data_IF_849518522690
#
_entry.id   IF_849518522690
#
_cell.length_a   1.000
_cell.length_b   1.000
_cell.length_c   1.000
_cell.angle_alpha   90.00
_cell.angle_beta   90.00
_cell.angle_gamma   90.00
#
_symmetry.space_group_name_H-M   'P 1'
#
loop_
_entity.id
_entity.type
_entity.pdbx_description
1 polymer ?
#
# COMPACT_ATOMS: atom_id res chain seq x y z
N UNK A 1 5.67 -7.12 -12.86
CA UNK A 1 5.08 -8.34 -13.11
C UNK A 1 3.52 -8.42 -13.68
N UNK A 2 2.85 -7.62 -12.32
CA UNK A 2 1.62 -7.64 -12.27
C UNK A 2 0.44 -7.04 -13.77
N UNK A 3 1.32 -5.90 -14.68
CA UNK A 3 0.36 -5.50 -15.90
C UNK A 3 0.56 -6.49 -16.84
N UNK A 4 1.89 -7.53 -16.46
CA UNK A 4 1.75 -8.40 -17.99
C UNK A 4 1.43 -9.78 -17.59
N UNK A 5 1.12 -10.12 -16.29
CA UNK A 5 -0.04 -11.03 -15.83
C UNK A 5 -1.01 -10.84 -16.42
N UNK A 6 -1.76 -9.40 -15.85
CA UNK A 6 -2.94 -9.10 -16.36
C UNK A 6 -3.16 -9.25 -17.94
N UNK A 7 -2.33 -8.78 -18.59
CA UNK A 7 -2.18 -8.81 -20.23
C UNK A 7 -2.09 -10.19 -20.68
N UNK A 8 -1.41 -11.38 -20.01
CA UNK A 8 -1.29 -12.93 -20.29
C UNK A 8 -2.90 -14.02 -20.00
N UNK A 9 -3.71 -12.79 -19.00
CA UNK A 9 -4.74 -13.02 -18.24
C UNK A 9 -5.75 -12.99 -18.89
N UNK A 10 -5.54 -12.01 -20.02
CA UNK A 10 -7.19 -10.87 -20.21
C UNK A 10 -6.60 -10.94 -22.43
N UNK A 11 -6.27 -11.88 -22.67
CA UNK A 11 -5.78 -11.85 -23.96
C UNK A 11 -5.95 -13.54 -24.62
N UNK A 12 -7.06 -13.68 -25.40
CA UNK A 12 -6.80 -14.90 -26.07
C UNK A 12 -6.44 -15.66 -26.61
N UNK A 13 -6.30 -17.01 -26.62
CA UNK A 13 -5.48 -18.12 -27.25
C UNK A 13 -4.70 -17.08 -28.22
N UNK A 14 -3.86 -17.37 -29.17
CA UNK A 14 -3.10 -16.55 -30.05
C UNK A 14 -3.40 -15.20 -30.65
N UNK A 15 -3.65 -14.29 -29.24
CA UNK A 15 -3.71 -12.79 -28.81
C UNK A 15 -1.41 -12.74 -28.89
N UNK A 16 -1.93 -11.64 -28.86
CA UNK A 16 -0.21 -11.16 -28.77
C UNK A 16 -0.52 -9.76 -27.89
N UNK A 17 1.17 -9.91 -26.98
CA UNK A 17 1.64 -8.82 -26.11
C UNK A 17 2.72 -8.44 -26.74
N UNK A 18 3.04 -7.00 -26.74
CA UNK A 18 3.85 -6.21 -26.78
C UNK A 18 4.42 -5.55 -25.52
N UNK A 19 5.30 -5.82 -25.13
CA UNK A 19 6.63 -4.63 -23.77
C UNK A 19 7.23 -4.17 -24.36
N UNK A 20 7.38 -2.01 -24.27
CA UNK A 20 8.42 -1.78 -25.19
C UNK A 20 9.22 -0.84 -23.62
N UNK A 21 10.35 -0.90 -24.02
CA UNK A 21 10.67 0.22 -22.73
C UNK A 21 11.42 1.58 -23.65
N UNK A 22 11.22 2.56 -23.34
CA UNK A 22 11.99 3.66 -23.85
C UNK A 22 12.23 5.14 -23.12
N UNK A 23 12.93 6.18 -23.19
CA UNK A 23 13.41 6.95 -22.07
C UNK A 23 12.34 8.03 -22.67
N UNK A 24 11.99 9.06 -21.92
CA UNK A 24 11.50 9.63 -22.08
C UNK A 24 11.72 11.31 -21.60
N UNK A 25 11.93 11.93 -22.20
CA UNK A 25 12.34 13.63 -21.63
C UNK A 25 13.89 13.04 -21.33
N UNK A 26 14.55 11.98 -21.55
CA UNK A 26 16.08 12.09 -21.30
C UNK A 26 16.54 11.91 -19.48
N UNK A 27 15.03 12.14 -18.74
CA UNK A 27 15.23 11.49 -17.03
C UNK A 27 14.41 10.28 -16.79
N UNK A 28 13.68 10.03 -17.70
CA UNK A 28 12.58 8.77 -17.34
C UNK A 28 12.12 7.68 -18.35
N UNK A 29 12.40 6.31 -17.55
CA UNK A 29 12.14 5.22 -18.02
C UNK A 29 10.46 5.21 -18.31
N UNK A 30 10.51 5.01 -19.57
CA UNK A 30 8.88 4.81 -19.70
C UNK A 30 8.31 3.59 -20.21
N UNK A 31 7.81 2.44 -19.40
CA UNK A 31 7.36 1.12 -19.70
C UNK A 31 6.32 0.92 -20.17
N UNK A 32 5.86 0.61 -21.37
CA UNK A 32 4.25 -0.27 -22.28
C UNK A 32 4.59 -1.06 -22.36
N UNK A 33 3.04 -1.85 -21.89
CA UNK A 33 2.97 -2.86 -21.71
C UNK A 33 0.99 -3.59 -22.47
N UNK A 34 1.09 -3.61 -23.88
CA UNK A 34 -0.16 -3.64 -24.46
C UNK A 34 -0.48 -5.02 -24.94
N UNK A 35 -1.62 -5.38 -25.03
CA UNK A 35 -2.16 -6.38 -25.57
C UNK A 35 -3.19 -6.26 -26.38
N UNK A 36 -3.43 -6.90 -27.27
CA UNK A 36 -4.86 -6.94 -28.17
C UNK A 36 -5.97 -8.01 -28.09
N UNK A 37 -6.06 -8.27 -26.31
CA UNK A 37 -7.40 -8.37 -25.71
C UNK A 37 -8.93 -8.47 -26.23
N UNK A 38 -9.70 -8.69 -24.95
CA UNK A 38 -11.13 -7.93 -24.52
C UNK A 38 -11.12 -6.48 -24.85
N UNK A 39 -10.41 -5.74 -24.26
CA UNK A 39 -9.87 -4.33 -23.91
C UNK A 39 -11.22 -4.04 -22.34
N UNK A 40 -10.68 -2.87 -22.16
CA UNK A 40 -11.71 -2.60 -20.76
C UNK A 40 -12.92 -1.60 -20.66
N UNK A 41 -14.05 -1.87 -20.26
CA UNK A 41 -15.20 -0.77 -21.02
C UNK A 41 -14.89 0.55 -20.06
N UNK A 42 -15.41 1.28 -20.71
CA UNK A 42 -14.81 2.96 -20.58
C UNK A 42 -15.23 3.41 -19.30
N UNK A 43 -16.44 2.94 -18.79
CA UNK A 43 -17.15 3.63 -17.32
C UNK A 43 -16.30 2.54 -16.36
N UNK A 44 -15.29 1.85 -16.28
CA UNK A 44 -14.44 0.86 -15.71
C UNK A 44 -12.99 1.62 -15.35
N UNK A 45 -13.07 2.16 -16.71
CA UNK A 45 -11.20 3.09 -16.82
C UNK A 45 -11.06 3.60 -15.22
N UNK A 46 -12.11 4.83 -15.34
CA UNK A 46 -11.96 5.70 -13.75
C UNK A 46 -11.50 4.83 -12.83
N UNK A 47 -12.12 3.57 -12.34
CA UNK A 47 -11.91 3.10 -11.13
C UNK A 47 -10.72 1.91 -10.84
N UNK A 48 -10.18 1.73 -12.34
CA UNK A 48 -9.68 0.64 -12.67
C UNK A 48 -7.89 0.46 -11.18
N UNK A 49 -7.66 1.49 -11.04
CA UNK A 49 -6.62 1.63 -10.30
C UNK A 49 -7.20 2.04 -8.25
N UNK A 50 -8.51 1.78 -8.27
CA UNK A 50 -9.14 1.93 -7.14
C UNK A 50 -8.73 0.20 -6.58
N UNK A 51 -8.42 0.51 -5.45
CA UNK A 51 -7.96 -1.20 -4.84
C UNK A 51 -9.90 -1.78 -4.67
N UNK A 52 -9.38 -3.26 -4.73
CA UNK A 52 -10.60 -4.21 -4.90
C UNK A 52 -11.56 -3.95 -6.31
N UNK A 53 -11.26 -3.30 -7.47
CA UNK A 53 -12.39 -3.05 -8.29
C UNK A 53 -11.71 -4.01 -9.15
N UNK A 54 -12.91 -4.16 -9.85
CA UNK A 54 -13.08 -5.26 -10.62
C UNK A 54 -13.94 -5.29 -11.84
N UNK A 55 -13.65 -5.43 -13.14
CA UNK A 55 -14.65 -5.47 -14.21
C UNK A 55 -15.35 -6.59 -14.32
N UNK A 56 -16.29 -6.15 -14.49
CA UNK A 56 -17.42 -7.46 -14.36
C UNK A 56 -17.90 -7.44 -15.79
N UNK A 57 -17.21 -8.85 -16.64
CA UNK A 57 -17.72 -8.71 -17.90
C UNK A 57 -18.56 -10.30 -17.59
N UNK A 58 -19.49 -9.79 -18.13
CA UNK A 58 -20.76 -11.07 -18.63
C UNK A 58 -19.85 -12.06 -19.60
N UNK A 59 -19.85 -13.41 -18.89
CA UNK A 59 -19.51 -14.16 -19.28
C UNK A 59 -18.26 -15.06 -19.83
N UNK A 60 -17.44 -15.14 -19.32
CA UNK A 60 -16.48 -15.99 -19.06
C UNK A 60 -15.32 -15.86 -17.72
N UNK A 61 -15.17 -17.25 -17.20
CA UNK A 61 -14.31 -17.35 -15.98
C UNK A 61 -14.40 -16.25 -14.89
N UNK A 62 -14.89 -17.40 -13.50
CA UNK A 62 -14.05 -16.61 -12.35
C UNK A 62 -12.70 -16.77 -12.63
N UNK A 63 -12.37 -15.78 -12.49
CA UNK A 63 -11.37 -15.48 -12.80
C UNK A 63 -10.70 -14.74 -11.52
N UNK A 64 -9.89 -15.78 -10.20
CA UNK A 64 -9.56 -15.85 -8.95
C UNK A 64 -8.50 -14.37 -8.67
N UNK A 65 -8.58 -13.27 -8.16
CA UNK A 65 -7.79 -12.07 -8.27
C UNK A 65 -8.65 -11.20 -7.20
N UNK A 66 -8.00 -10.56 -6.21
CA UNK A 66 -8.51 -9.62 -5.51
C UNK A 66 -8.85 -8.33 -5.44
N UNK A 67 -8.70 -7.87 -7.01
CA UNK A 67 -8.55 -6.83 -7.41
C UNK A 67 -7.72 -5.68 -6.89
N UNK A 68 -6.62 -6.12 -6.14
CA UNK A 68 -5.31 -5.07 -5.40
C UNK A 68 -4.42 -4.89 -6.54
N UNK A 69 -4.43 -5.88 -8.02
CA UNK A 69 -2.91 -5.67 -8.55
C UNK A 69 -2.49 -4.28 -8.93
N UNK A 70 -3.69 -3.34 -9.39
CA UNK A 70 -3.46 -2.05 -10.70
C UNK A 70 -3.04 -1.04 -9.06
N UNK A 71 -3.61 -1.15 -8.23
CA UNK A 71 -4.04 -0.18 -6.99
C UNK A 71 -2.48 -0.19 -6.94
N UNK A 72 -1.42 -1.60 -6.37
CA UNK A 72 -0.36 -1.48 -6.24
C UNK A 72 0.71 -0.99 -6.93
N UNK A 73 0.26 -1.28 -7.98
CA UNK A 73 1.49 -1.10 -9.16
C UNK A 73 1.22 0.63 -9.27
N UNK A 74 0.31 1.67 -8.81
CA UNK A 74 -0.14 2.55 -9.18
C UNK A 74 0.76 3.65 -8.37
N UNK A 75 0.43 2.88 -6.93
CA UNK A 75 1.37 3.23 -5.84
C UNK A 75 2.39 3.40 -5.70
N UNK A 76 3.37 2.03 -6.39
CA UNK A 76 4.52 1.45 -6.58
C UNK A 76 5.31 3.10 -7.71
N UNK A 77 4.38 3.06 -8.80
CA UNK A 77 5.15 3.67 -9.35
C UNK A 77 4.95 5.19 -9.12
N UNK A 78 3.87 5.68 -8.51
CA UNK A 78 3.93 7.61 -7.61
C UNK A 78 5.51 7.53 -6.52
N UNK A 79 5.18 6.34 -5.64
CA UNK A 79 6.12 6.29 -4.58
C UNK A 79 7.84 6.50 -5.54
N UNK A 80 7.94 6.16 -6.34
CA UNK A 80 9.28 6.33 -7.50
C UNK A 80 9.39 7.41 -7.82
N UNK A 81 8.11 8.36 -7.79
CA UNK A 81 8.63 9.82 -8.58
C UNK A 81 7.43 10.03 -9.94
N UNK A 82 7.11 8.65 -10.18
CA UNK A 82 6.73 8.01 -11.56
C UNK A 82 4.89 8.78 -11.57
N UNK A 83 4.13 7.79 -13.39
CA UNK A 83 3.40 7.94 -13.33
C UNK A 83 2.50 7.22 -13.85
N UNK A 84 1.63 6.68 -14.05
CA UNK A 84 0.80 5.36 -14.57
C UNK A 84 -0.71 6.00 -15.56
N UNK A 85 -0.31 5.50 -16.35
CA UNK A 85 -1.98 5.45 -17.38
C UNK A 85 -2.58 4.38 -17.99
N UNK A 86 -3.56 4.10 -18.26
CA UNK A 86 -3.81 3.22 -18.74
C UNK A 86 -4.97 4.17 -20.36
N UNK A 87 -5.04 3.07 -21.35
CA UNK A 87 -5.64 3.45 -22.67
C UNK A 87 -5.93 1.94 -22.71
N UNK A 88 -7.50 2.00 -23.15
CA UNK A 88 -8.12 0.50 -23.57
C UNK A 88 -9.38 0.79 -24.28
N UNK A 89 -9.78 -0.04 -25.27
CA UNK A 89 -11.14 0.15 -26.01
C UNK A 89 -11.79 -1.48 -26.13
N UNK A 90 -12.94 -1.18 -25.83
CA UNK A 90 -13.53 -3.06 -25.98
C UNK A 90 -12.93 -3.33 -27.33
N UNK A 91 -12.59 -4.74 -27.32
CA UNK A 91 -12.22 -5.58 -28.53
C UNK A 91 -10.51 -4.95 -29.69
N UNK A 92 -10.35 -3.84 -28.85
CA UNK A 92 -8.91 -3.50 -29.48
C UNK A 92 -8.15 -3.49 -28.35
N UNK A 93 -8.10 -3.97 -27.10
CA UNK A 93 -6.89 -4.73 -26.09
C UNK A 93 -6.58 -3.28 -25.44
N UNK A 94 -6.03 -3.39 -24.24
CA UNK A 94 -5.66 -2.73 -23.55
C UNK A 94 -3.78 -1.99 -23.36
N UNK A 95 -3.50 -0.89 -23.10
CA UNK A 95 -2.33 -0.30 -22.74
C UNK A 95 -1.78 -0.07 -22.04
N UNK A 96 -1.25 -0.07 -20.94
CA UNK A 96 -1.06 0.24 -20.02
C UNK A 96 0.76 0.79 -19.70
N UNK A 97 0.73 2.03 -19.54
CA UNK A 97 1.69 2.92 -19.59
C UNK A 97 2.42 3.34 -17.83
N UNK A 98 3.62 3.34 -17.53
CA UNK A 98 4.45 3.97 -16.38
C UNK A 98 5.96 4.44 -17.11
N UNK A 99 6.23 5.69 -16.21
CA UNK A 99 7.39 6.31 -16.32
C UNK A 99 7.50 6.25 -14.80
N UNK A 100 9.36 6.17 -14.15
CA UNK A 100 9.81 6.24 -13.20
C UNK A 100 11.28 7.02 -13.96
N UNK A 101 12.19 7.50 -13.13
CA UNK A 101 13.01 8.35 -13.18
C UNK A 101 14.15 7.34 -13.05
N UNK A 102 15.12 7.75 -14.24
CA UNK A 102 16.52 7.08 -14.91
C UNK A 102 17.32 7.15 -13.79
N UNK A 103 17.73 8.20 -12.87
CA UNK A 103 18.38 8.16 -11.82
C UNK A 103 17.74 8.56 -10.48
N UNK A 104 18.04 7.35 -8.74
CA UNK A 104 16.97 8.04 -8.15
C UNK A 104 18.14 8.90 -7.65
N UNK A 105 17.40 10.20 -7.46
CA UNK A 105 17.97 11.09 -6.85
C UNK A 105 18.35 10.32 -5.49
N UNK A 106 19.82 10.51 -5.28
CA UNK A 106 20.08 10.22 -3.73
C UNK A 106 19.33 11.62 -2.77
N UNK A 107 18.96 10.54 -1.67
CA UNK A 107 18.27 11.52 -0.61
C UNK A 107 19.55 12.51 -0.36
N UNK A 108 18.95 14.11 -0.42
CA UNK A 108 19.70 14.95 -0.20
C UNK A 108 20.60 14.28 1.41
N UNK A 109 21.88 14.75 1.29
CA UNK A 109 22.32 13.97 2.85
C UNK A 109 21.76 15.17 4.31
N UNK A 110 21.17 13.89 4.96
CA UNK A 110 19.95 14.46 5.79
C UNK A 110 21.29 15.46 6.81
N UNK A 111 20.81 16.56 6.90
CA UNK A 111 21.78 17.75 7.48
C UNK A 111 21.15 16.93 9.04
N UNK A 112 22.26 16.46 9.50
CA UNK A 112 22.27 16.43 11.43
C UNK A 112 20.92 17.06 11.76
N UNK A 113 19.66 16.30 12.00
CA UNK A 113 19.50 17.06 13.29
C UNK A 113 18.83 16.29 14.30
N UNK A 114 19.41 16.10 15.51
CA UNK A 114 19.60 15.43 16.91
C UNK A 114 18.76 14.38 16.71
N UNK A 115 19.71 13.30 17.15
CA UNK A 115 19.14 12.24 17.60
C UNK A 115 17.90 11.71 18.46
N UNK A 116 16.42 12.39 17.71
CA UNK A 116 15.28 11.93 19.09
C UNK A 116 14.87 10.90 18.16
N UNK A 117 15.44 9.48 18.71
CA UNK A 117 14.69 7.82 18.50
C UNK A 117 13.51 8.37 17.57
N UNK A 118 12.98 8.07 16.57
CA UNK A 118 11.39 8.07 16.60
C UNK A 118 10.67 6.73 17.29
N UNK A 119 9.21 6.97 18.39
CA UNK A 119 9.05 6.27 19.07
C UNK A 119 7.50 5.59 18.16
N UNK A 120 7.75 4.35 18.24
CA UNK A 120 6.03 3.79 17.20
C UNK A 120 5.35 2.68 18.61
N UNK A 121 4.47 2.90 17.98
CA UNK A 121 3.49 1.91 19.06
C UNK A 121 2.81 0.59 17.89
N UNK A 122 3.37 -0.38 18.53
CA UNK A 122 2.75 -1.94 17.65
C UNK A 122 1.41 -1.87 18.83
N UNK A 123 0.12 -2.59 18.33
CA UNK A 123 -0.50 -3.05 19.07
C UNK A 123 -1.74 -4.43 18.02
N UNK A 124 -1.03 -5.82 18.74
CA UNK A 124 -1.52 -7.06 18.33
C UNK A 124 -1.56 -7.65 20.03
N UNK A 125 -2.72 -8.18 19.91
CA UNK A 125 -3.12 -9.47 20.94
C UNK A 125 -2.66 -10.65 21.00
N UNK A 126 -1.40 -11.01 19.84
CA UNK A 126 -0.47 -11.98 19.89
C UNK A 126 0.82 -11.49 20.20
N UNK A 127 1.37 -11.75 21.44
CA UNK A 127 2.87 -11.27 21.89
C UNK A 127 4.05 -11.98 20.67
N UNK A 128 3.60 -13.26 20.22
CA UNK A 128 5.15 -13.27 19.66
C UNK A 128 4.59 -12.65 17.78
N UNK A 129 3.65 -12.29 17.33
CA UNK A 129 3.55 -10.71 16.64
C UNK A 129 4.04 -9.12 17.26
N UNK A 130 3.90 -8.91 18.74
CA UNK A 130 4.79 -8.17 19.27
C UNK A 130 6.10 -8.18 19.45
N UNK A 131 6.66 -8.86 19.77
CA UNK A 131 7.98 -9.07 20.12
C UNK A 131 8.73 -9.51 18.27
N UNK A 132 8.21 -10.01 17.82
CA UNK A 132 8.80 -10.06 16.32
C UNK A 132 8.93 -8.50 15.87
N UNK A 133 7.88 -8.03 15.90
CA UNK A 133 7.68 -6.40 15.39
C UNK A 133 8.17 -5.58 16.43
N UNK A 134 8.83 -5.54 17.96
CA UNK A 134 9.53 -4.67 18.53
C UNK A 134 10.93 -5.21 18.15
N UNK A 135 11.47 -6.10 18.01
CA UNK A 135 12.64 -6.34 17.66
C UNK A 135 13.14 -6.13 16.44
N UNK A 136 12.16 -6.09 15.45
CA UNK A 136 12.81 -5.70 14.08
C UNK A 136 12.64 -4.20 13.69
N UNK A 137 11.77 -3.52 14.74
CA UNK A 137 11.65 -2.18 14.48
C UNK A 137 12.28 -1.70 15.25
N UNK A 138 13.18 -1.71 16.33
CA UNK A 138 14.18 -1.09 17.52
C UNK A 138 15.96 -1.86 16.60
N UNK A 139 15.89 -2.79 15.68
CA UNK A 139 16.93 -2.71 15.14
C UNK A 139 16.87 -1.83 13.85
N UNK A 140 16.29 -1.29 13.44
CA UNK A 140 15.96 -0.12 12.20
C UNK A 140 16.15 1.43 13.04
N UNK A 141 16.27 1.07 14.64
CA UNK A 141 16.64 2.19 15.43
C UNK A 141 15.37 3.12 16.37
N UNK A 142 14.17 2.31 16.13
CA UNK A 142 12.99 3.08 16.76
C UNK A 142 12.87 2.38 17.97
N UNK A 143 12.14 3.73 18.95
CA UNK A 143 11.95 3.37 20.49
C UNK A 143 10.46 2.56 20.03
N UNK A 144 10.23 1.19 20.70
CA UNK A 144 8.82 0.46 20.20
C UNK A 144 8.51 0.64 21.88
N UNK A 145 7.49 0.37 22.01
CA UNK A 145 6.02 0.18 23.01
C UNK A 145 5.43 -0.67 22.13
N UNK A 146 4.64 -1.80 23.01
CA UNK A 146 3.55 -2.50 23.01
C UNK A 146 2.23 -2.81 23.65
N UNK A 147 0.81 -2.96 23.25
CA UNK A 147 0.02 -3.56 23.36
C UNK A 147 -0.98 -4.34 23.32
N UNK A 148 -1.35 -4.80 23.77
CA UNK A 148 -2.30 -6.17 23.71
C UNK A 148 -3.47 -6.38 23.81
N UNK A 149 -4.16 -4.60 24.00
CA UNK A 149 -5.69 -4.82 23.13
C UNK A 149 -5.99 -3.32 23.06
N UNK A 150 -7.08 -2.81 22.37
CA UNK A 150 -7.29 -1.37 21.98
C UNK A 150 -7.53 -0.49 23.20
N UNK A 151 -7.70 -0.54 24.10
CA UNK A 151 -7.76 -0.18 25.51
C UNK A 151 -6.24 0.58 26.26
N UNK A 152 -5.75 -0.35 26.06
CA UNK A 152 -4.65 -0.27 26.42
C UNK A 152 -3.63 0.97 25.38
N UNK A 153 -4.01 0.24 24.20
CA UNK A 153 -3.19 1.51 23.08
C UNK A 153 -3.84 2.23 22.98
N UNK A 154 -5.05 3.03 23.60
CA UNK A 154 -5.80 4.79 23.80
C UNK A 154 -5.15 4.81 24.74
N UNK A 155 -4.80 4.37 26.15
CA UNK A 155 -4.19 4.92 27.07
C UNK A 155 -2.89 5.56 26.75
N UNK A 156 -2.14 4.28 26.18
CA UNK A 156 -0.43 4.78 25.75
C UNK A 156 -0.41 6.03 24.91
N UNK A 157 -1.20 5.85 24.19
CA UNK A 157 -1.89 7.09 23.37
C UNK A 157 -2.37 8.53 23.76
N UNK A 158 -2.58 8.53 24.76
CA UNK A 158 -2.89 9.59 25.20
C UNK A 158 -1.88 10.08 26.37
N UNK A 159 -0.93 9.23 26.92
CA UNK A 159 -0.10 9.36 28.08
C UNK A 159 1.05 9.94 27.19
N UNK A 160 1.46 9.55 26.27
CA UNK A 160 3.08 9.27 25.66
C UNK A 160 3.16 9.81 24.13
N UNK A 161 3.66 10.54 23.63
CA UNK A 161 3.96 10.89 22.15
C UNK A 161 4.22 9.88 21.43
N UNK A 162 3.86 9.52 20.29
CA UNK A 162 4.19 8.31 19.44
C UNK A 162 4.15 9.21 17.91
N UNK A 163 5.32 8.64 17.34
CA UNK A 163 5.76 9.16 16.05
C UNK A 163 5.10 8.18 14.82
N UNK A 164 4.22 6.80 15.27
CA UNK A 164 3.81 6.16 14.63
C UNK A 164 3.03 4.86 14.79
N UNK A 165 2.13 4.25 14.86
CA UNK A 165 1.18 3.11 15.08
C UNK A 165 1.06 2.07 13.95
N UNK A 166 1.50 0.72 14.58
CA UNK A 166 0.97 -0.40 14.00
C UNK A 166 -0.18 -1.08 14.49
N UNK A 167 -1.56 -1.36 13.77
CA UNK A 167 -2.51 -1.12 14.70
C UNK A 167 -3.58 -2.84 14.31
N UNK A 168 -3.22 -3.71 14.97
CA UNK A 168 -3.94 -5.19 14.51
C UNK A 168 -5.66 -4.78 14.87
N UNK A 169 -6.00 -5.43 13.60
CA UNK A 169 -7.91 -5.12 13.32
C UNK A 169 -8.66 -5.83 14.32
N UNK A 170 -8.30 -7.15 14.48
CA UNK A 170 -8.73 -8.32 15.22
C UNK A 170 -8.44 -8.53 16.87
N UNK A 171 -8.39 -6.88 17.16
CA UNK A 171 -8.00 -6.63 18.97
C UNK A 171 -9.70 -7.23 19.67
N UNK A 172 -8.90 -7.90 20.94
CA UNK A 172 -10.21 -8.23 22.25
C UNK A 172 -10.65 -6.84 22.41
N UNK A 173 -12.09 -6.36 22.59
CA UNK A 173 -12.38 -5.54 23.17
C UNK A 173 -13.20 -4.60 22.32
N UNK A 174 -12.13 -3.40 22.47
CA UNK A 174 -12.03 -2.32 21.56
C UNK A 174 -11.13 -3.00 20.01
N UNK A 175 -11.89 -3.15 18.84
CA UNK A 175 -11.45 -3.17 17.59
C UNK A 175 -10.60 -2.50 17.19
N UNK A 176 -9.65 -2.78 16.21
CA UNK A 176 -8.52 -1.63 15.59
C UNK A 176 -9.40 -0.32 15.08
N UNK A 177 -10.23 -0.73 14.66
CA UNK A 177 -11.17 0.63 13.84
C UNK A 177 -11.78 1.78 14.98
N UNK A 178 -12.31 1.03 16.11
CA UNK A 178 -12.62 2.05 16.80
C UNK A 178 -11.68 2.71 17.66
N UNK A 179 -10.37 2.24 17.94
CA UNK A 179 -9.45 2.70 18.45
C UNK A 179 -8.78 3.87 17.35
N UNK A 180 -8.92 3.46 15.94
CA UNK A 180 -8.14 4.71 15.23
C UNK A 180 -9.00 5.56 14.70
N UNK A 181 -10.56 5.09 14.80
CA UNK A 181 -11.75 6.17 14.76
C UNK A 181 -11.69 7.17 16.13
N UNK A 182 -11.26 6.81 17.37
CA UNK A 182 -11.40 7.80 18.05
C UNK A 182 -9.69 8.49 18.85
N UNK A 183 -8.78 7.60 17.75
CA UNK A 183 -7.14 8.49 17.40
C UNK A 183 -7.51 9.48 16.58
N UNK A 184 -8.28 9.52 15.63
CA UNK A 184 -8.07 10.63 14.51
C UNK A 184 -8.95 12.11 14.76
N UNK A 185 -9.55 12.11 15.71
CA UNK A 185 -9.83 13.76 15.96
C UNK A 185 -8.82 14.30 16.54
N UNK A 186 -7.89 13.78 17.63
CA UNK A 186 -7.38 14.32 18.03
C UNK A 186 -5.54 14.19 17.73
N UNK A 187 -5.27 13.14 16.95
CA UNK A 187 -4.24 13.09 16.03
C UNK A 187 -3.92 12.59 14.53
N UNK A 188 -4.62 13.85 13.53
CA UNK A 188 -5.31 13.66 12.60
C UNK A 188 -4.14 13.18 11.66
N UNK A 189 -3.10 13.74 11.59
CA UNK A 189 -1.59 13.44 11.13
C UNK A 189 -0.55 12.59 11.18
N UNK A 190 -0.97 11.25 12.43
CA UNK A 190 -0.34 10.68 13.20
C UNK A 190 -0.37 9.24 12.42
N UNK A 191 0.97 8.78 11.43
CA UNK A 191 0.79 7.38 10.80
C UNK A 191 0.14 6.42 11.19
N UNK A 192 -0.91 5.68 10.78
CA UNK A 192 -1.22 4.90 11.53
C UNK A 192 -1.65 3.64 10.34
N UNK A 193 -0.88 2.65 10.24
CA UNK A 193 -0.47 1.59 9.69
C UNK A 193 -1.87 -0.15 10.31
N UNK A 194 -2.54 -0.24 9.44
CA UNK A 194 -3.62 -1.43 10.19
C UNK A 194 -2.85 -2.69 9.77
N UNK A 195 -2.84 -3.91 10.71
CA UNK A 195 -2.42 -4.80 10.47
C UNK A 195 -3.64 -5.90 10.41
N UNK A 196 -3.66 -6.93 9.41
CA UNK A 196 -4.97 -7.61 8.82
C UNK A 196 -4.97 -8.90 8.34
N UNK A 197 -5.55 -9.37 8.92
CA UNK A 197 -5.28 -11.30 8.49
C UNK A 197 -6.28 -10.74 6.95
N UNK A 198 -5.72 -11.76 5.56
CA UNK A 198 -6.63 -12.16 4.77
C UNK A 198 -7.80 -12.48 4.63
N UNK A 199 -8.65 -12.65 5.50
CA UNK A 199 -9.73 -13.24 6.06
C UNK A 199 -10.53 -11.77 6.13
N UNK A 200 -9.63 -11.24 6.91
CA UNK A 200 -10.65 -10.02 7.26
C UNK A 200 -10.69 -8.53 6.21
N UNK A 201 -10.25 -8.71 5.01
CA UNK A 201 -9.77 -7.91 3.69
C UNK A 201 -11.19 -7.18 3.35
N UNK A 202 -12.43 -7.95 3.54
CA UNK A 202 -13.63 -7.78 3.30
C UNK A 202 -14.14 -6.21 4.36
N UNK A 203 -13.35 -5.97 5.39
CA UNK A 203 -13.70 -4.91 6.36
C UNK A 203 -12.50 -3.60 6.29
N UNK A 204 -11.77 -3.88 5.19
CA UNK A 204 -10.61 -2.91 4.83
C UNK A 204 -11.07 -2.01 4.03
N UNK A 205 -12.46 -1.91 3.76
CA UNK A 205 -13.00 -0.96 3.22
C UNK A 205 -13.33 0.16 3.94
N UNK A 206 -13.78 -0.14 5.17
CA UNK A 206 -13.74 0.69 6.28
C UNK A 206 -12.55 1.18 6.75
N UNK A 207 -11.88 0.89 6.80
CA UNK A 207 -10.23 1.54 6.82
C UNK A 207 -9.75 2.41 6.30
N UNK A 208 -10.34 2.75 5.18
CA UNK A 208 -9.52 3.60 4.08
C UNK A 208 -10.65 4.81 4.36
N UNK A 209 -11.87 4.52 4.27
CA UNK A 209 -13.05 5.58 5.45
C UNK A 209 -12.43 6.03 6.38
N UNK A 210 -12.10 5.62 7.31
CA UNK A 210 -11.71 5.96 9.07
C UNK A 210 -10.17 6.66 8.63
N UNK A 211 -9.80 6.48 7.61
CA UNK A 211 -8.63 7.61 7.83
C UNK A 211 -7.05 6.65 7.97
N UNK A 212 -6.93 5.05 7.73
CA UNK A 212 -5.80 4.59 7.67
C UNK A 212 -4.87 5.20 6.34
N UNK A 213 -3.60 5.12 7.07
CA UNK A 213 -2.82 5.15 5.64
C UNK A 213 -1.87 4.24 4.79
N UNK A 214 -1.82 3.07 5.59
CA UNK A 214 -1.95 1.96 4.96
C UNK A 214 -2.20 0.74 5.68
N UNK A 215 -1.80 -0.10 4.93
CA UNK A 215 -2.21 -2.09 5.50
C UNK A 215 -1.17 -3.22 5.30
N UNK A 216 -1.04 -3.62 6.80
CA UNK A 216 0.43 -4.67 6.66
C UNK A 216 -0.75 -6.38 6.48
N UNK A 217 -0.85 -7.48 5.44
CA UNK A 217 -1.44 -8.07 5.87
C UNK A 217 -1.08 -9.38 6.17
N UNK A 218 -1.20 -9.89 7.36
CA UNK A 218 -0.73 -11.24 8.24
C UNK A 218 -0.93 -12.35 7.20
N UNK A 219 -0.14 -13.58 6.81
CA UNK A 219 1.35 -13.28 7.90
C UNK A 219 2.03 -12.16 6.29
N UNK A 220 3.23 -11.53 6.89
CA UNK A 220 3.90 -10.76 6.42
C UNK A 220 5.62 -11.38 6.66
N UNK A 221 6.51 -10.75 5.45
CA UNK A 221 7.28 -11.25 5.12
C UNK A 221 8.19 -9.71 5.58
N UNK A 222 9.27 -9.99 6.12
CA UNK A 222 10.77 -9.17 6.58
C UNK A 222 10.69 -7.91 5.13
N UNK A 223 10.57 -8.20 4.17
CA UNK A 223 10.76 -7.10 2.75
C UNK A 223 9.41 -6.46 2.70
N UNK A 224 8.18 -7.07 3.13
CA UNK A 224 6.97 -6.02 3.14
C UNK A 224 6.63 -5.52 4.52
N UNK A 225 7.31 -5.48 5.77
CA UNK A 225 7.27 -4.66 7.45
C UNK A 225 8.49 -3.85 6.80
N UNK A 226 9.58 -3.87 5.96
CA UNK A 226 10.51 -2.70 5.69
C UNK A 226 9.75 -1.89 4.64
N UNK A 227 9.64 -2.57 3.69
CA UNK A 227 8.39 -1.34 3.14
C UNK A 227 7.56 -0.21 3.05
N UNK A 228 6.79 -0.66 4.46
CA UNK A 228 5.97 0.17 5.39
C UNK A 228 6.86 0.45 6.07
N UNK A 229 7.94 0.50 6.85
CA UNK A 229 9.02 0.92 7.58
C UNK A 229 9.21 2.40 6.81
N UNK A 230 9.56 2.29 5.94
CA UNK A 230 10.25 3.10 4.52
C UNK A 230 9.53 4.04 4.41
N UNK A 231 8.54 3.76 4.20
CA UNK A 231 7.19 4.46 3.35
C UNK A 231 6.53 5.43 4.59
N UNK A 232 6.52 5.18 5.77
CA UNK A 232 5.25 5.54 6.46
C UNK A 232 6.15 6.23 7.89
N UNK A 233 7.31 5.32 8.21
CA UNK A 233 8.40 5.78 9.55
C UNK A 233 9.71 6.40 9.31
N UNK A 234 9.88 6.63 8.30
CA UNK A 234 11.63 6.49 7.93
C UNK A 234 11.13 8.11 6.67
N UNK A 235 10.89 7.79 6.02
CA UNK A 235 10.43 8.86 4.77
C UNK A 235 9.70 9.85 5.32
N UNK A 236 9.22 10.85 6.26
CA UNK A 236 8.72 11.63 6.50
C UNK A 236 7.43 11.86 5.18
N UNK A 237 6.38 11.74 4.67
CA UNK A 237 5.64 12.00 3.87
C UNK A 237 5.24 13.25 4.25
N UNK A 238 6.02 14.29 3.92
CA UNK A 238 5.78 15.79 3.71
C UNK A 238 4.45 15.90 3.24
N UNK A 239 2.70 16.23 3.57
CA UNK A 239 1.94 16.36 3.10
C UNK A 239 1.52 17.92 2.87
N UNK A 240 0.97 17.72 1.39
CA UNK A 240 0.87 18.80 0.42
C UNK A 240 -0.27 19.73 1.04
N UNK A 241 -0.18 20.60 0.95
CA UNK A 241 -1.51 21.72 1.81
C UNK A 241 -2.53 21.63 0.95
#
# INVERSE_FOLDING_TARGET
>A
TNLLDNAIKFTPDGGHIWVDLSVADHEMARVVVRDNGQGIPPDALPKLFDPFFRVHHQERSQTKGLGLGLAIVKDLVELHGGTIAVHSALDQGTEFSFTIPLHARAPAPVGQMPSVRRRLLVVDDDPDICDLLRDRLESEGFEVETAADGETALRLLADTPVDGLLLDIALPGVDGFDVLRQLRPTRPTLPVVMMTAVEALDRAMAAVEAGAQGYLLKPFDAVRLRQIIDRWFLNGVVHPD
#
